data_IF_481835145900
#
_entry.id   IF_481835145900
#
_cell.length_a   1.000
_cell.length_b   1.000
_cell.length_c   1.000
_cell.angle_alpha   90.00
_cell.angle_beta   90.00
_cell.angle_gamma   90.00
#
_symmetry.space_group_name_H-M   'P 1'
#
loop_
_entity.id
_entity.type
_entity.pdbx_description
1 polymer ?
#
# COMPACT_ATOMS: atom_id res chain seq x y z
N UNK A 1 25.87 18.61 27.86
CA UNK A 1 26.66 17.40 27.63
C UNK A 1 25.93 16.00 27.25
N UNK A 2 25.18 16.34 25.85
CA UNK A 2 24.57 15.45 25.32
C UNK A 2 25.22 13.57 25.45
N UNK A 3 25.08 12.65 26.34
CA UNK A 3 26.14 11.50 26.66
C UNK A 3 26.13 10.98 25.05
N UNK A 4 27.81 10.40 25.19
CA UNK A 4 27.99 9.98 24.33
C UNK A 4 27.12 8.83 23.40
N UNK A 5 26.16 8.12 24.47
CA UNK A 5 25.13 7.49 24.01
C UNK A 5 23.87 7.58 23.08
N UNK A 6 23.75 9.23 23.31
CA UNK A 6 22.98 9.91 22.92
C UNK A 6 22.87 9.46 21.10
N UNK A 7 24.01 10.01 20.53
CA UNK A 7 24.36 9.95 18.91
C UNK A 7 24.70 8.50 18.55
N UNK A 8 24.67 7.54 19.10
CA UNK A 8 25.11 6.07 19.24
C UNK A 8 24.23 5.43 18.02
N UNK A 9 24.03 4.84 17.44
CA UNK A 9 23.30 3.80 16.01
C UNK A 9 23.75 2.20 17.15
N UNK A 10 22.77 1.47 17.34
CA UNK A 10 22.50 0.51 17.93
C UNK A 10 21.78 -0.68 16.48
N UNK A 11 22.85 -1.44 15.85
CA UNK A 11 22.27 -2.57 14.54
C UNK A 11 22.27 -4.08 15.74
N UNK A 12 20.68 -4.18 15.15
CA UNK A 12 20.36 -5.78 15.52
C UNK A 12 19.87 -6.48 15.16
N UNK A 13 20.71 -7.67 15.39
CA UNK A 13 20.42 -8.61 14.06
C UNK A 13 19.99 -10.53 14.94
N UNK A 14 19.19 -10.22 14.83
CA UNK A 14 18.06 -12.08 14.71
C UNK A 14 18.64 -13.42 13.99
N UNK A 15 19.33 -13.62 14.33
CA UNK A 15 19.85 -15.26 13.57
C UNK A 15 19.37 -16.29 14.26
N UNK A 16 19.50 -17.39 13.54
CA UNK A 16 19.31 -18.44 13.56
C UNK A 16 19.70 -19.77 12.38
N UNK A 17 20.32 -20.28 13.01
CA UNK A 17 21.30 -21.47 11.86
C UNK A 17 21.85 -20.93 10.49
N UNK A 18 22.61 -19.90 10.77
CA UNK A 18 23.25 -19.12 9.72
C UNK A 18 24.47 -18.59 9.59
N UNK A 19 25.25 -19.31 10.50
CA UNK A 19 26.61 -18.78 10.66
C UNK A 19 27.34 -18.43 9.38
N UNK A 20 27.61 -18.19 7.96
CA UNK A 20 27.78 -17.87 7.07
C UNK A 20 27.62 -16.64 7.01
N UNK A 21 25.65 -16.82 6.49
CA UNK A 21 25.61 -15.08 5.83
C UNK A 21 25.48 -14.03 7.15
N UNK A 22 25.32 -14.97 8.61
CA UNK A 22 25.47 -13.73 9.79
C UNK A 22 27.25 -13.17 9.60
N UNK A 23 27.99 -13.83 9.11
CA UNK A 23 29.52 -12.95 9.00
C UNK A 23 29.54 -11.78 8.04
N UNK A 24 28.43 -12.13 6.82
CA UNK A 24 28.64 -11.17 6.21
C UNK A 24 27.83 -9.62 6.38
N UNK A 25 27.03 -10.02 7.18
CA UNK A 25 25.61 -9.13 7.96
C UNK A 25 26.56 -8.50 9.04
N UNK A 26 27.52 -8.84 10.20
CA UNK A 26 28.23 -8.62 10.95
C UNK A 26 29.75 -7.80 10.02
N UNK A 27 30.33 -8.24 9.20
CA UNK A 27 31.15 -7.36 8.77
C UNK A 27 31.12 -6.45 8.03
N UNK A 28 29.44 -6.38 7.74
CA UNK A 28 29.27 -5.02 6.82
C UNK A 28 29.36 -3.98 7.52
N UNK A 29 27.91 -4.24 9.20
CA UNK A 29 28.35 -3.07 10.41
C UNK A 29 29.56 -2.79 10.59
N UNK A 30 30.11 -3.81 11.14
CA UNK A 30 31.79 -3.93 11.51
C UNK A 30 33.25 -2.53 10.73
N UNK A 31 32.17 -2.67 9.45
CA UNK A 31 33.17 -1.69 8.55
C UNK A 31 32.85 -0.38 8.93
N UNK A 32 31.60 0.56 9.25
CA UNK A 32 31.82 1.93 9.48
C UNK A 32 32.75 2.51 10.85
N UNK A 33 33.14 3.10 10.72
CA UNK A 33 34.14 3.69 11.64
C UNK A 33 34.02 5.12 11.89
N UNK A 34 32.99 5.99 11.12
CA UNK A 34 32.91 7.19 11.00
C UNK A 34 31.46 7.71 11.80
N UNK A 35 30.54 6.54 12.14
CA UNK A 35 29.85 7.26 13.17
C UNK A 35 29.78 6.02 14.60
N UNK A 36 29.51 6.38 15.54
CA UNK A 36 29.39 5.32 16.53
C UNK A 36 28.58 4.01 16.76
N UNK A 37 28.45 3.43 16.79
CA UNK A 37 27.84 1.92 16.29
C UNK A 37 28.29 1.34 17.43
N UNK A 38 27.13 0.39 18.06
CA UNK A 38 27.42 -1.00 18.41
C UNK A 38 25.95 -1.98 17.83
N UNK A 39 26.42 -3.38 17.96
CA UNK A 39 26.07 -4.64 17.09
C UNK A 39 26.05 -5.19 18.90
N UNK A 40 24.16 -5.81 18.22
CA UNK A 40 23.72 -6.91 19.38
C UNK A 40 23.39 -8.04 18.43
N UNK A 41 23.91 -9.24 17.97
CA UNK A 41 23.19 -10.38 17.78
C UNK A 41 22.64 -11.44 18.35
N UNK A 42 21.44 -11.42 18.47
CA UNK A 42 20.52 -12.07 19.07
C UNK A 42 20.20 -13.35 18.34
N UNK A 43 20.63 -14.50 18.88
CA UNK A 43 20.57 -16.06 18.62
C UNK A 43 19.70 -16.50 19.07
N UNK A 44 18.71 -17.28 18.51
CA UNK A 44 17.15 -17.79 18.71
C UNK A 44 17.37 -19.66 18.82
N UNK A 45 18.78 -19.60 19.68
CA UNK A 45 18.92 -21.28 20.06
C UNK A 45 19.86 -21.85 18.82
N UNK A 46 20.40 -21.41 18.08
CA UNK A 46 21.23 -21.95 16.86
C UNK A 46 21.82 -22.93 17.52
N UNK A 47 22.09 -24.33 16.80
CA UNK A 47 22.66 -25.51 16.51
C UNK A 47 23.92 -25.72 15.91
N UNK A 48 24.02 -25.31 14.89
CA UNK A 48 25.15 -25.06 13.54
C UNK A 48 26.45 -24.35 14.86
N UNK A 49 27.58 -23.33 14.14
CA UNK A 49 28.58 -22.75 14.58
C UNK A 49 28.30 -21.44 14.83
N UNK A 50 27.15 -21.09 14.77
CA UNK A 50 26.55 -19.62 14.96
C UNK A 50 27.34 -19.35 16.47
N UNK A 51 26.83 -19.78 17.52
CA UNK A 51 27.24 -19.58 18.85
C UNK A 51 28.68 -18.98 18.91
N UNK A 52 29.27 -20.26 18.29
CA UNK A 52 30.99 -20.19 18.62
C UNK A 52 31.27 -19.03 18.23
N UNK A 53 30.93 -18.13 16.97
CA UNK A 53 31.88 -17.48 15.98
C UNK A 53 31.26 -16.32 16.48
N UNK A 54 29.65 -16.02 17.32
CA UNK A 54 29.59 -14.45 17.97
C UNK A 54 30.06 -14.35 19.27
N UNK A 55 30.44 -15.73 20.45
CA UNK A 55 30.97 -15.49 21.19
C UNK A 55 32.12 -15.27 20.66
N UNK A 56 33.15 -15.69 19.97
CA UNK A 56 34.29 -15.78 19.56
C UNK A 56 34.63 -13.80 19.19
N UNK A 57 33.92 -13.46 18.39
CA UNK A 57 33.53 -12.04 17.74
C UNK A 57 33.24 -11.04 18.78
N UNK A 58 32.76 -11.56 20.08
CA UNK A 58 32.15 -10.57 20.69
C UNK A 58 33.12 -10.11 21.63
N UNK A 59 34.45 -11.33 22.19
CA UNK A 59 35.00 -11.09 23.10
C UNK A 59 36.75 -10.37 22.44
N UNK A 60 36.27 -10.25 21.00
CA UNK A 60 37.37 -9.34 19.90
C UNK A 60 36.71 -8.15 19.73
N UNK A 61 36.04 -7.50 19.63
CA UNK A 61 35.48 -6.50 19.30
C UNK A 61 34.36 -6.09 20.28
N UNK A 62 34.90 -4.79 21.27
CA UNK A 62 33.91 -4.34 21.89
C UNK A 62 32.58 -3.50 21.73
N UNK A 63 32.64 -3.47 20.23
CA UNK A 63 31.34 -2.83 19.68
C UNK A 63 29.94 -4.10 19.53
N UNK A 64 30.43 -5.44 20.01
CA UNK A 64 29.55 -6.18 19.11
C UNK A 64 29.17 -7.30 20.93
N UNK A 65 27.78 -7.49 21.44
CA UNK A 65 27.30 -7.97 22.12
C UNK A 65 26.09 -9.36 21.47
N UNK A 66 26.74 -10.52 22.11
CA UNK A 66 25.66 -11.70 21.84
C UNK A 66 24.80 -11.72 22.96
N UNK A 67 23.68 -12.55 22.39
CA UNK A 67 23.02 -13.21 23.44
C UNK A 67 22.42 -14.28 22.62
N UNK A 68 22.03 -15.50 23.21
CA UNK A 68 21.75 -16.56 22.82
C UNK A 68 20.52 -17.48 23.96
N UNK A 69 19.30 -17.31 23.36
CA UNK A 69 18.43 -17.71 23.87
C UNK A 69 18.14 -19.32 24.18
N UNK A 70 17.83 -19.92 25.24
CA UNK A 70 17.79 -21.53 25.44
C UNK A 70 17.27 -22.29 24.84
N UNK A 71 16.01 -21.86 23.58
CA UNK A 71 15.06 -22.53 23.07
C UNK A 71 14.36 -21.41 21.49
N UNK A 72 13.93 -21.60 20.18
CA UNK A 72 13.88 -21.33 19.01
C UNK A 72 12.59 -20.56 19.60
N UNK A 73 12.03 -19.59 19.55
CA UNK A 73 10.80 -19.03 20.13
C UNK A 73 10.14 -18.40 18.54
N UNK A 74 10.57 -18.47 17.49
CA UNK A 74 10.56 -18.45 16.04
C UNK A 74 10.83 -16.77 15.83
N UNK A 75 10.70 -16.81 14.64
CA UNK A 75 12.08 -15.29 14.39
C UNK A 75 10.81 -14.06 14.35
N UNK A 76 9.62 -13.91 14.86
CA UNK A 76 8.96 -12.82 15.32
C UNK A 76 9.50 -12.50 16.76
N UNK A 77 8.77 -13.88 17.33
CA UNK A 77 9.76 -13.55 18.54
C UNK A 77 11.26 -12.50 18.66
N UNK A 78 11.96 -13.58 18.23
CA UNK A 78 13.63 -12.97 18.58
C UNK A 78 13.68 -11.29 17.79
N UNK A 79 12.99 -10.99 16.74
CA UNK A 79 12.96 -10.01 16.41
C UNK A 79 12.85 -8.62 17.25
N UNK A 80 10.86 -9.40 18.45
CA UNK A 80 10.74 -8.35 19.03
C UNK A 80 11.26 -8.31 20.23
N UNK A 81 12.34 -9.15 20.85
CA UNK A 81 13.26 -8.77 21.73
C UNK A 81 14.54 -8.13 21.41
N UNK A 82 14.80 -8.47 20.13
CA UNK A 82 16.02 -7.48 19.48
C UNK A 82 15.20 -5.73 19.34
N UNK A 83 14.64 -5.49 19.05
CA UNK A 83 13.69 -3.95 19.34
C UNK A 83 14.00 -3.79 20.33
N UNK A 84 13.12 -4.74 21.73
CA UNK A 84 13.27 -4.20 22.84
C UNK A 84 14.28 -4.07 23.74
N UNK A 85 15.45 -4.07 23.25
CA UNK A 85 16.57 -4.26 23.47
C UNK A 85 17.37 -2.64 22.95
N UNK A 86 17.22 -2.60 22.46
CA UNK A 86 17.24 -1.09 21.80
C UNK A 86 17.37 0.33 22.95
N UNK A 87 18.55 1.07 23.07
CA UNK A 87 19.05 1.93 24.29
C UNK A 87 19.48 2.56 23.60
N UNK A 88 20.00 2.80 22.55
CA UNK A 88 19.86 4.15 22.20
C UNK A 88 19.47 4.88 20.75
N UNK A 89 19.58 6.28 21.05
CA UNK A 89 18.92 7.08 20.24
C UNK A 89 18.55 6.66 18.33
N UNK A 90 19.08 5.87 18.07
CA UNK A 90 19.16 5.46 16.65
C UNK A 90 18.91 3.59 16.46
N UNK A 91 18.70 3.09 15.47
CA UNK A 91 18.39 1.80 15.26
C UNK A 91 18.40 1.47 14.21
N UNK A 92 19.32 0.23 13.86
CA UNK A 92 18.81 -0.21 12.26
C UNK A 92 18.77 -2.15 12.96
N UNK A 93 17.56 -2.34 12.94
CA UNK A 93 16.94 -4.48 12.75
C UNK A 93 17.81 -4.50 11.16
N UNK A 94 18.69 -5.42 11.36
CA UNK A 94 19.22 -6.18 9.97
C UNK A 94 19.30 -7.56 10.46
N UNK A 95 18.59 -8.31 9.41
CA UNK A 95 18.12 -9.63 8.95
C UNK A 95 19.85 -9.82 8.87
N UNK A 96 20.21 -11.31 9.17
CA UNK A 96 20.70 -12.23 9.01
C UNK A 96 21.71 -12.55 7.65
N UNK A 97 21.10 -12.35 6.83
CA UNK A 97 21.18 -13.07 5.16
C UNK A 97 21.02 -11.47 4.73
N UNK A 98 21.13 -10.54 4.91
CA UNK A 98 21.49 -9.19 3.85
C UNK A 98 22.58 -8.69 5.06
N UNK A 99 22.79 -7.53 4.11
CA UNK A 99 24.34 -6.67 4.50
C UNK A 99 23.99 -4.82 4.44
N UNK A 100 25.16 -4.58 4.60
CA UNK A 100 24.78 -2.73 4.80
C UNK A 100 25.83 -2.30 3.43
N UNK A 101 25.59 -1.75 2.75
CA UNK A 101 26.36 -0.97 1.73
C UNK A 101 27.46 0.13 2.67
N UNK A 102 28.71 0.04 2.20
CA UNK A 102 29.46 1.21 2.91
C UNK A 102 28.92 2.94 2.76
N UNK A 103 28.90 3.23 3.46
CA UNK A 103 28.35 5.06 3.51
C UNK A 103 26.70 5.02 4.15
N UNK A 104 26.20 3.88 4.03
CA UNK A 104 24.56 4.05 4.46
C UNK A 104 24.37 4.22 6.05
N UNK A 105 25.22 4.08 7.30
CA UNK A 105 25.23 3.90 8.95
C UNK A 105 25.54 5.54 8.89
N UNK A 106 26.75 5.63 8.17
CA UNK A 106 27.07 7.63 8.22
C UNK A 106 26.37 8.51 7.49
N UNK A 107 25.58 8.16 6.57
CA UNK A 107 25.15 9.04 5.59
C UNK A 107 23.47 9.37 6.41
N UNK A 108 23.29 8.28 6.88
CA UNK A 108 21.76 8.40 7.28
C UNK A 108 21.63 8.79 8.54
N UNK A 109 22.60 8.65 9.43
CA UNK A 109 22.69 9.35 10.60
C UNK A 109 23.15 11.33 10.49
N UNK A 110 23.83 11.68 9.49
CA UNK A 110 23.87 12.86 9.57
C UNK A 110 22.85 13.78 8.87
N UNK A 111 21.73 12.64 7.98
CA UNK A 111 20.57 13.48 7.54
C UNK A 111 19.55 13.30 9.15
N UNK A 112 19.86 12.15 9.74
CA UNK A 112 18.43 12.42 10.81
C UNK A 112 19.10 13.20 11.81
N UNK A 113 20.39 13.64 11.81
CA UNK A 113 21.07 14.94 13.39
C UNK A 113 20.55 15.74 12.46
N UNK A 114 20.61 16.27 11.26
CA UNK A 114 20.20 17.40 10.76
C UNK A 114 18.80 18.16 10.69
N UNK A 115 18.02 16.67 10.98
CA UNK A 115 16.32 17.03 10.93
C UNK A 115 16.02 16.31 12.28
N UNK A 116 15.86 16.53 12.75
CA UNK A 116 15.37 16.46 14.59
C UNK A 116 13.74 15.34 14.11
N UNK A 117 13.03 15.91 13.76
CA UNK A 117 11.26 16.31 13.39
C UNK A 117 11.25 14.73 12.52
N UNK A 118 12.39 13.89 11.85
CA UNK A 118 12.14 13.12 11.16
C UNK A 118 12.06 12.13 11.35
N UNK A 119 11.34 10.78 11.52
CA UNK A 119 11.46 9.86 12.18
C UNK A 119 12.07 8.85 11.90
N UNK A 120 12.75 8.94 10.32
CA UNK A 120 13.66 7.60 9.56
C UNK A 120 14.48 8.50 8.51
N UNK A 121 15.87 7.72 8.30
CA UNK A 121 16.32 7.98 7.06
C UNK A 121 16.57 6.59 6.09
N UNK A 122 15.44 6.14 5.11
CA UNK A 122 15.39 5.47 4.10
C UNK A 122 16.28 5.43 3.24
N UNK A 123 17.01 4.37 2.50
CA UNK A 123 17.50 4.15 2.02
C UNK A 123 16.88 3.18 0.35
N UNK A 124 17.31 3.07 -0.71
CA UNK A 124 16.82 2.20 -1.29
C UNK A 124 17.61 0.69 -1.40
N UNK A 125 16.93 -0.86 -1.15
CA UNK A 125 17.84 -1.53 -0.74
C UNK A 125 17.83 -2.23 -2.65
N UNK A 126 19.15 -3.06 -2.62
CA UNK A 126 19.12 -4.02 -3.65
C UNK A 126 18.68 -5.10 -3.73
N UNK A 127 17.99 -5.92 -4.21
CA UNK A 127 17.61 -7.55 -4.00
C UNK A 127 18.73 -8.00 -5.54
N UNK A 128 19.64 -8.45 -4.43
CA UNK A 128 20.79 -9.57 -5.53
C UNK A 128 20.18 -11.23 -4.99
N UNK A 129 20.51 -11.60 -6.60
CA UNK A 129 20.79 -13.19 -6.43
C UNK A 129 22.21 -13.67 -5.97
N UNK A 130 22.06 -15.05 -5.35
CA UNK A 130 23.41 -15.54 -4.52
C UNK A 130 24.60 -15.42 -5.91
N UNK A 131 24.82 -15.30 -6.86
CA UNK A 131 25.33 -14.57 -7.64
C UNK A 131 25.94 -12.95 -7.95
N UNK A 132 25.01 -12.51 -6.91
CA UNK A 132 25.74 -11.01 -6.72
C UNK A 132 25.06 -9.92 -7.95
N UNK A 133 23.71 -10.71 -8.82
CA UNK A 133 23.33 -9.65 -9.87
C UNK A 133 21.81 -8.83 -9.26
N UNK A 134 21.78 -7.92 -9.53
CA UNK A 134 20.65 -7.25 -9.07
C UNK A 134 19.39 -7.90 -9.58
N UNK A 135 18.46 -8.59 -9.23
CA UNK A 135 17.20 -8.71 -9.63
C UNK A 135 15.96 -7.72 -9.55
N UNK A 136 15.71 -6.75 -8.88
CA UNK A 136 15.14 -5.56 -8.21
C UNK A 136 15.86 -4.46 -6.89
N UNK A 137 14.82 -3.74 -6.88
CA UNK A 137 15.06 -2.91 -5.90
C UNK A 137 13.69 -2.78 -5.00
N UNK A 138 14.26 -2.62 -3.58
CA UNK A 138 12.56 -2.11 -2.90
C UNK A 138 12.75 -0.09 -2.37
N UNK A 139 11.90 0.69 -2.77
CA UNK A 139 11.06 0.17 -3.91
C UNK A 139 11.30 -0.25 -5.06
N UNK A 140 10.80 -0.87 -6.00
CA UNK A 140 10.89 -1.32 -7.48
C UNK A 140 10.98 -0.41 -8.52
N UNK A 141 9.71 1.09 -8.33
CA UNK A 141 9.51 1.87 -9.17
C UNK A 141 10.22 3.34 -8.94
N UNK A 142 11.56 3.07 -8.81
CA UNK A 142 12.41 4.77 -8.42
C UNK A 142 11.99 5.67 -9.32
N UNK A 143 11.55 5.72 -10.48
CA UNK A 143 11.34 6.98 -11.26
C UNK A 143 10.15 7.52 -11.03
N UNK A 144 9.21 6.50 -10.28
CA UNK A 144 7.56 7.03 -10.35
C UNK A 144 7.64 7.50 -8.50
N UNK A 145 8.74 8.08 -7.60
CA UNK A 145 8.57 8.14 -6.44
C UNK A 145 9.42 8.68 -6.25
N UNK A 146 9.23 10.14 -5.19
CA UNK A 146 9.55 10.89 -5.03
C UNK A 146 10.61 10.81 -3.70
N UNK A 147 11.92 11.79 -3.71
CA UNK A 147 13.27 11.68 -2.74
C UNK A 147 13.48 12.80 -2.09
N UNK A 148 14.01 12.78 -0.89
CA UNK A 148 14.05 13.79 0.13
C UNK A 148 13.31 13.85 0.79
N UNK A 149 13.03 14.92 2.35
CA UNK A 149 12.36 15.21 2.74
C UNK A 149 10.95 14.50 2.54
N UNK A 150 9.96 13.58 3.03
CA UNK A 150 8.68 13.45 2.86
C UNK A 150 7.85 13.82 3.78
N UNK A 151 6.81 13.93 3.71
CA UNK A 151 5.49 14.52 5.17
C UNK A 151 5.09 12.65 4.58
N UNK A 152 4.13 12.32 6.10
CA UNK A 152 3.42 11.34 6.06
C UNK A 152 2.32 10.96 4.75
N UNK A 153 1.58 12.09 4.78
CA UNK A 153 0.98 11.88 3.26
C UNK A 153 1.88 11.37 1.97
N UNK A 154 3.05 12.37 1.70
CA UNK A 154 3.14 12.33 0.64
C UNK A 154 3.65 10.65 0.27
N UNK A 155 5.01 10.17 1.46
CA UNK A 155 5.53 8.92 1.26
C UNK A 155 4.78 7.51 1.33
N UNK A 156 3.70 8.37 2.03
CA UNK A 156 2.41 6.80 1.88
C UNK A 156 1.73 6.76 0.75
N UNK A 157 0.87 7.56 0.05
CA UNK A 157 0.84 7.54 -1.38
C UNK A 157 1.52 6.75 -2.46
N UNK A 158 2.85 7.22 -1.90
CA UNK A 158 4.02 6.26 -2.81
C UNK A 158 4.11 4.95 -2.33
N UNK A 159 3.90 4.88 -1.20
CA UNK A 159 4.70 3.34 -0.51
C UNK A 159 3.35 2.56 -1.01
N UNK A 160 1.97 2.96 -0.85
CA UNK A 160 0.75 2.13 -1.31
C UNK A 160 0.89 1.73 -2.40
N UNK A 161 1.18 2.15 -3.52
CA UNK A 161 1.05 2.10 -4.85
C UNK A 161 2.39 1.25 -5.16
N UNK A 162 3.47 1.61 -4.64
CA UNK A 162 4.67 1.29 -5.36
C UNK A 162 5.15 0.07 -4.18
N UNK A 163 5.39 0.55 -2.82
CA UNK A 163 5.73 -0.94 -1.93
C UNK A 163 6.64 0.06 -1.27
N UNK A 164 6.79 -1.10 0.01
CA UNK A 164 7.22 -0.67 1.03
C UNK A 164 8.88 -0.80 1.05
N UNK A 165 9.71 -0.39 1.95
CA UNK A 165 11.09 -0.44 1.80
C UNK A 165 11.22 -1.14 2.46
N UNK A 166 12.82 -1.65 1.83
CA UNK A 166 13.53 -2.61 2.48
C UNK A 166 13.79 -2.46 3.82
N UNK A 167 13.75 -3.47 4.53
CA UNK A 167 13.30 -3.36 6.06
C UNK A 167 14.72 -2.95 6.95
N UNK A 168 16.02 -3.80 6.03
CA UNK A 168 17.46 -3.46 6.56
C UNK A 168 18.55 -2.08 5.97
N UNK A 169 17.59 -1.36 4.93
CA UNK A 169 18.65 -0.53 4.52
C UNK A 169 17.38 1.15 5.57
N UNK A 170 16.91 1.28 6.37
CA UNK A 170 16.30 2.00 7.26
C UNK A 170 16.75 2.65 8.57
N UNK A 171 17.42 3.34 8.62
CA UNK A 171 17.45 4.12 10.17
C UNK A 171 16.84 4.29 10.95
N UNK A 172 16.67 4.17 11.68
CA UNK A 172 14.99 4.95 13.07
C UNK A 172 15.90 5.53 13.53
N UNK A 173 14.75 6.32 14.47
CA UNK A 173 14.73 7.16 15.65
C UNK A 173 14.23 5.95 16.93
N UNK A 174 14.62 5.53 17.95
CA UNK A 174 14.19 5.17 18.85
C UNK A 174 12.85 5.25 19.19
N UNK A 175 12.89 6.51 19.39
CA UNK A 175 11.60 6.77 19.59
C UNK A 175 10.18 6.57 19.11
N UNK A 176 10.23 6.53 17.49
CA UNK A 176 9.27 5.81 16.29
C UNK A 176 9.01 4.31 17.60
N UNK A 177 9.51 3.47 17.39
CA UNK A 177 9.21 2.41 18.77
C UNK A 177 7.78 2.59 19.60
N UNK A 178 7.83 3.84 20.10
CA UNK A 178 6.35 3.78 20.87
C UNK A 178 5.13 4.30 19.42
N UNK A 179 5.23 4.15 18.54
CA UNK A 179 4.04 4.05 17.49
C UNK A 179 3.81 2.73 17.98
N UNK A 180 4.51 1.39 17.53
CA UNK A 180 3.82 0.24 17.71
C UNK A 180 3.59 -0.57 18.99
N UNK A 181 4.43 -0.31 20.00
CA UNK A 181 3.81 -0.82 21.39
C UNK A 181 4.82 -2.24 21.61
N UNK A 182 4.77 -2.34 22.28
CA UNK A 182 5.85 -3.87 22.78
C UNK A 182 4.18 -5.07 22.49
N UNK A 183 4.63 -5.95 21.84
CA UNK A 183 5.97 -6.90 21.64
C UNK A 183 6.45 -6.00 20.63
N UNK A 184 6.07 -5.10 19.34
CA UNK A 184 6.40 -4.79 18.45
C UNK A 184 6.09 -4.96 16.63
N UNK A 185 6.00 -6.08 17.21
CA UNK A 185 5.63 -6.85 15.94
C UNK A 185 4.57 -7.93 16.27
N UNK A 186 3.37 -7.43 15.37
CA UNK A 186 1.98 -7.79 15.70
C UNK A 186 1.30 -8.43 14.43
N UNK A 187 1.71 -8.57 13.33
CA UNK A 187 1.06 -9.28 12.03
C UNK A 187 1.74 -10.84 12.02
N UNK A 188 2.84 -11.15 12.49
CA UNK A 188 3.41 -12.25 12.04
C UNK A 188 4.39 -12.25 10.82
N UNK A 189 3.89 -12.68 9.66
CA UNK A 189 4.89 -12.92 8.04
C UNK A 189 5.04 -10.92 7.71
N UNK A 190 3.96 -10.25 7.65
CA UNK A 190 4.18 -8.58 7.19
C UNK A 190 4.45 -7.95 8.42
N UNK A 191 5.32 -8.13 9.30
CA UNK A 191 5.70 -7.14 10.72
C UNK A 191 6.70 -6.34 9.76
N UNK A 192 7.36 -6.23 9.33
CA UNK A 192 8.38 -5.91 8.83
C UNK A 192 7.23 -4.41 7.84
N UNK A 193 6.28 -4.44 7.19
CA UNK A 193 5.54 -3.81 6.57
C UNK A 193 4.40 -2.77 7.68
N UNK A 194 4.29 -3.47 8.42
CA UNK A 194 3.22 -3.02 9.96
C UNK A 194 3.92 -2.20 10.34
N UNK A 195 5.45 -2.27 10.44
CA UNK A 195 5.95 -1.58 11.74
C UNK A 195 6.15 -0.18 10.60
N UNK A 196 6.85 -0.76 9.34
CA UNK A 196 7.01 0.90 8.47
C UNK A 196 5.45 1.48 8.72
N UNK A 197 4.32 0.95 8.30
CA UNK A 197 2.92 2.02 7.91
C UNK A 197 2.53 2.90 9.60
N UNK A 198 3.01 1.80 10.32
CA UNK A 198 2.49 2.50 12.12
C UNK A 198 3.66 3.88 12.33
N UNK A 199 4.49 3.88 12.23
CA UNK A 199 5.44 4.77 11.99
C UNK A 199 5.61 5.40 10.86
N UNK A 200 5.11 5.48 9.79
CA UNK A 200 5.05 6.66 8.72
C UNK A 200 3.99 7.27 8.25
N UNK A 201 3.02 6.73 9.21
CA UNK A 201 1.46 7.70 9.45
C UNK A 201 1.55 8.75 10.27
N UNK A 202 2.60 8.89 11.42
CA UNK A 202 3.15 9.76 12.05
C UNK A 202 4.45 10.75 12.07
N UNK A 203 5.79 10.41 11.33
CA UNK A 203 6.59 10.80 11.27
C UNK A 203 7.11 11.07 9.69
N UNK A 204 7.36 12.35 9.30
CA UNK A 204 8.46 12.43 8.12
C UNK A 204 9.28 11.61 8.04
N UNK A 205 9.92 11.82 7.01
CA UNK A 205 10.96 10.74 6.94
C UNK A 205 11.84 11.27 5.21
N UNK A 206 13.28 10.92 5.36
CA UNK A 206 14.07 11.16 4.95
C UNK A 206 14.11 9.83 3.48
N UNK A 207 13.92 10.21 2.15
CA UNK A 207 14.25 8.84 1.08
C UNK A 207 14.86 8.85 0.53
N UNK A 208 16.50 8.52 0.49
CA UNK A 208 17.85 8.71 -0.92
C UNK A 208 17.34 7.91 -1.65
N UNK A 209 18.15 8.30 -2.86
CA UNK A 209 18.24 7.31 -3.81
C UNK A 209 19.05 6.50 -4.48
N UNK A 210 20.33 6.33 -3.32
CA UNK A 210 21.12 5.34 -2.74
C UNK A 210 21.03 4.11 -2.65
N UNK A 211 21.68 2.89 -3.15
CA UNK A 211 21.48 1.92 -2.41
C UNK A 211 22.01 1.52 -0.81
N UNK A 212 21.27 1.54 0.31
CA UNK A 212 22.02 1.56 1.58
C UNK A 212 22.42 0.10 2.09
N UNK A 213 21.79 -0.65 1.49
CA UNK A 213 21.81 -2.18 1.82
C UNK A 213 21.50 -3.09 0.80
N UNK A 214 21.91 -4.84 0.85
CA UNK A 214 21.68 -5.44 -0.04
C UNK A 214 20.48 -6.72 0.59
N UNK A 215 19.55 -6.89 0.23
CA UNK A 215 18.33 -8.09 0.22
C UNK A 215 18.94 -9.14 -0.68
N UNK A 216 19.09 -10.10 0.25
CA UNK A 216 19.59 -11.44 -0.61
C UNK A 216 18.58 -12.61 -0.77
N UNK A 217 18.47 -12.73 -2.14
CA UNK A 217 17.70 -13.49 -2.83
C UNK A 217 17.60 -14.87 -2.61
N UNK A 218 16.89 -16.05 -2.10
CA UNK A 218 17.62 -17.27 -1.46
C UNK A 218 16.85 -18.11 -1.27
N UNK A 219 16.04 -19.46 -1.87
CA UNK A 219 14.90 -20.16 -1.64
C UNK A 219 14.84 -20.67 0.07
N UNK A 220 15.85 -20.13 0.62
CA UNK A 220 14.84 -20.22 2.37
C UNK A 220 14.79 -19.31 2.64
N UNK A 221 14.34 -17.93 1.99
CA UNK A 221 13.80 -16.56 2.43
C UNK A 221 12.43 -16.80 3.22
N UNK A 222 12.29 -16.10 4.52
CA UNK A 222 10.69 -16.38 4.86
C UNK A 222 9.68 -15.84 3.92
N UNK A 223 10.09 -14.32 3.11
CA UNK A 223 9.08 -13.99 2.15
C UNK A 223 9.35 -14.70 0.73
N UNK A 224 9.67 -16.04 0.66
CA UNK A 224 9.19 -17.54 -0.14
C UNK A 224 8.01 -17.97 0.22
N UNK A 225 7.59 -18.04 1.70
CA UNK A 225 6.41 -18.69 1.90
C UNK A 225 4.75 -17.61 1.96
N UNK A 226 5.14 -16.60 0.83
CA UNK A 226 3.68 -15.94 0.76
C UNK A 226 2.45 -17.34 0.39
N UNK A 227 2.13 -17.88 1.31
CA UNK A 227 0.80 -18.77 0.78
C UNK A 227 -0.46 -18.45 2.08
N UNK A 228 -1.84 -19.01 1.66
CA UNK A 228 -3.07 -18.57 2.28
C UNK A 228 -2.68 -19.06 3.92
N UNK A 229 -1.56 -19.84 4.74
CA UNK A 229 -1.53 -19.91 5.73
C UNK A 229 -1.36 -18.53 6.60
N UNK A 230 -1.28 -17.96 5.76
CA UNK A 230 -0.59 -16.43 6.57
C UNK A 230 -1.48 -15.31 6.35
N UNK A 231 -3.11 -15.97 5.87
CA UNK A 231 -3.81 -14.78 5.39
C UNK A 231 -4.43 -14.21 6.93
N UNK A 232 -4.32 -14.93 8.21
CA UNK A 232 -4.79 -14.16 9.28
C UNK A 232 -3.79 -12.86 9.77
N UNK A 233 -2.47 -13.28 9.21
CA UNK A 233 -1.46 -12.25 9.17
C UNK A 233 -1.57 -10.79 8.45
N UNK A 234 -2.01 -10.87 7.73
CA UNK A 234 -2.26 -10.18 6.09
C UNK A 234 -3.62 -9.38 6.95
N UNK A 235 -4.33 -10.13 7.02
CA UNK A 235 -5.68 -9.69 7.67
C UNK A 235 -5.17 -8.39 8.96
N UNK A 236 -4.56 -9.15 9.94
CA UNK A 236 -4.10 -8.32 10.81
C UNK A 236 -3.26 -6.83 10.52
N UNK A 237 -2.28 -7.01 9.50
CA UNK A 237 -1.67 -5.70 8.62
C UNK A 237 -3.02 -5.12 8.16
N UNK A 238 -3.84 -5.03 7.37
CA UNK A 238 -4.80 -4.41 6.82
C UNK A 238 -6.12 -3.64 7.95
N UNK A 239 -5.66 -4.47 9.34
CA UNK A 239 -6.48 -3.66 9.94
C UNK A 239 -5.79 -2.87 11.05
N UNK A 240 -4.54 -3.00 10.95
CA UNK A 240 -3.92 -1.76 11.84
C UNK A 240 -3.49 -0.80 10.72
N UNK A 241 -3.23 -1.01 9.87
CA UNK A 241 -2.98 0.03 8.28
C UNK A 241 -4.71 1.07 8.49
N UNK A 242 -6.00 0.32 8.38
CA UNK A 242 -7.29 0.84 8.28
C UNK A 242 -7.56 2.08 9.30
N UNK A 243 -6.86 1.32 10.37
CA UNK A 243 -7.14 2.26 11.65
C UNK A 243 -6.21 3.25 12.11
N UNK A 244 -4.78 3.21 11.63
CA UNK A 244 -3.66 4.27 11.69
C UNK A 244 -4.02 5.22 11.05
N UNK A 245 -4.65 5.00 9.22
CA UNK A 245 -4.61 6.10 8.48
C UNK A 245 -6.18 6.72 8.89
N UNK A 246 -7.29 5.93 9.49
CA UNK A 246 -8.17 7.00 10.63
C UNK A 246 -7.88 7.71 11.30
N UNK A 247 -7.24 7.27 12.23
CA UNK A 247 -6.71 8.08 12.91
C UNK A 247 -6.20 9.06 13.15
N UNK A 248 -4.87 9.00 12.19
CA UNK A 248 -4.00 9.83 11.97
C UNK A 248 -4.80 10.86 10.84
N UNK A 249 -5.56 10.73 10.15
CA UNK A 249 -6.60 11.21 9.06
C UNK A 249 -5.55 11.98 7.55
N UNK A 250 -4.32 10.97 7.68
CA UNK A 250 -3.53 11.53 6.57
C UNK A 250 -3.99 11.33 5.45
N UNK A 251 -4.98 10.36 5.01
CA UNK A 251 -5.80 10.76 3.73
C UNK A 251 -7.41 10.30 3.82
N UNK A 252 -7.88 11.04 3.29
CA UNK A 252 -9.52 10.96 3.19
C UNK A 252 -9.97 9.30 2.86
N UNK A 253 -11.26 8.82 3.06
CA UNK A 253 -11.92 8.05 3.17
C UNK A 253 -11.59 7.29 1.49
N UNK A 254 -11.96 7.98 0.35
CA UNK A 254 -12.11 8.45 -1.24
C UNK A 254 -10.79 8.01 -1.64
N UNK A 255 -9.59 8.90 -1.14
CA UNK A 255 -8.01 9.16 -1.63
C UNK A 255 -7.58 7.08 -0.74
N UNK A 256 -7.76 7.02 0.28
CA UNK A 256 -7.33 5.94 0.62
C UNK A 256 -7.64 4.42 0.27
N UNK A 257 -9.04 4.22 0.01
CA UNK A 257 -9.66 2.87 -0.47
C UNK A 257 -9.14 2.69 -1.87
N UNK A 258 -9.45 3.22 -2.65
CA UNK A 258 -8.77 3.44 -4.20
C UNK A 258 -7.12 2.81 -3.56
N UNK A 259 -6.10 3.43 -3.16
CA UNK A 259 -4.84 2.75 -2.67
C UNK A 259 -4.69 1.59 -2.11
N UNK A 260 -5.77 1.48 -1.13
CA UNK A 260 -5.70 0.06 -0.38
C UNK A 260 -5.97 -1.33 -1.12
N UNK A 261 -7.16 -0.82 -2.03
CA UNK A 261 -7.22 -1.92 -2.94
C UNK A 261 -5.79 -2.13 -3.94
N UNK A 262 -4.92 -1.00 -4.55
CA UNK A 262 -3.55 -1.17 -5.18
C UNK A 262 -2.80 -1.80 -4.40
N UNK A 263 -2.19 -1.85 -3.44
CA UNK A 263 -1.97 -2.21 -2.76
C UNK A 263 -2.11 -3.75 -2.15
N UNK A 264 -3.59 -3.91 -1.86
CA UNK A 264 -3.76 -5.46 -1.87
C UNK A 264 -3.68 -6.59 -3.46
N UNK A 265 -3.96 -5.75 -4.24
CA UNK A 265 -3.63 -6.24 -6.05
C UNK A 265 -2.02 -6.92 -6.06
N UNK A 266 -1.34 -5.59 -5.36
CA UNK A 266 0.20 -6.24 -6.10
C UNK A 266 0.49 -7.33 -4.71
N UNK A 267 -0.12 -7.52 -3.68
CA UNK A 267 -0.08 -8.53 -2.84
C UNK A 267 -0.68 -9.76 -3.34
N UNK A 268 -1.58 -9.79 -3.44
CA UNK A 268 -2.13 -11.12 -3.94
C UNK A 268 -1.43 -12.15 -4.73
N UNK A 269 -0.54 -11.09 -6.04
CA UNK A 269 0.16 -11.87 -6.92
C UNK A 269 1.17 -12.46 -5.59
N UNK A 270 1.34 -12.49 -4.59
CA UNK A 270 2.15 -13.07 -3.86
C UNK A 270 1.77 -14.36 -3.10
N UNK A 271 0.69 -14.11 -2.30
CA UNK A 271 -0.30 -14.80 -1.43
C UNK A 271 -1.37 -16.39 -1.95
N UNK A 272 -1.12 -16.23 -3.57
CA UNK A 272 -1.36 -17.36 -4.00
C UNK A 272 -0.62 -18.75 -4.38
N UNK A 273 0.52 -18.57 -4.01
CA UNK A 273 1.49 -19.55 -3.74
C UNK A 273 0.52 -21.15 -3.00
N UNK A 274 1.42 -22.18 -3.43
CA UNK A 274 0.71 -22.87 -3.00
C UNK A 274 0.77 -23.46 -1.89
N UNK A 275 0.07 -23.84 -0.75
CA UNK A 275 -0.28 -23.92 0.52
C UNK A 275 0.82 -25.34 1.46
N UNK A 276 1.93 -24.88 1.84
CA UNK A 276 2.57 -25.22 2.66
C UNK A 276 1.51 -26.57 3.69
N UNK A 277 1.11 -27.35 3.86
CA UNK A 277 0.51 -27.88 4.38
C UNK A 277 -1.40 -28.02 4.38
N UNK A 278 -2.18 -29.37 4.50
CA UNK A 278 -3.18 -29.85 4.74
C UNK A 278 -3.98 -28.57 5.94
N UNK A 279 -4.48 -27.88 5.65
CA UNK A 279 -5.04 -27.16 6.77
C UNK A 279 -6.57 -27.99 6.98
N UNK A 280 -6.70 -27.53 8.48
CA UNK A 280 -8.17 -28.85 8.63
C UNK A 280 -9.67 -28.01 8.27
N UNK A 281 -10.35 -28.25 7.82
CA UNK A 281 -11.81 -27.96 7.37
C UNK A 281 -12.40 -26.62 8.20
N UNK A 282 -12.29 -26.55 9.40
CA UNK A 282 -12.49 -24.76 10.25
C UNK A 282 -11.32 -24.21 10.10
N UNK A 283 -9.96 -24.54 9.66
CA UNK A 283 -8.72 -23.50 9.88
C UNK A 283 -9.12 -22.85 8.23
N UNK A 284 -9.75 -23.92 6.99
CA UNK A 284 -10.13 -23.77 5.69
C UNK A 284 -11.07 -22.29 5.49
N UNK A 285 -12.56 -22.44 6.13
CA UNK A 285 -13.34 -21.69 6.38
C UNK A 285 -12.93 -20.39 7.24
N UNK A 286 -12.36 -20.76 8.51
CA UNK A 286 -11.74 -19.30 8.48
C UNK A 286 -10.83 -18.33 8.16
N UNK A 287 -9.78 -19.30 7.06
CA UNK A 287 -8.86 -19.19 5.89
C UNK A 287 -9.89 -18.28 4.75
N UNK A 288 -10.37 -18.80 4.49
CA UNK A 288 -11.41 -18.14 3.27
C UNK A 288 -12.62 -16.81 3.49
N UNK A 289 -12.78 -16.70 4.90
CA UNK A 289 -13.46 -15.54 5.67
C UNK A 289 -12.74 -14.76 5.34
N UNK A 290 -11.64 -14.62 5.63
CA UNK A 290 -10.66 -13.83 6.02
C UNK A 290 -9.98 -13.18 4.78
N UNK A 291 -10.02 -14.09 3.45
CA UNK A 291 -9.45 -13.96 2.00
C UNK A 291 -10.63 -12.64 1.89
N UNK A 292 -11.97 -13.71 1.65
CA UNK A 292 -13.14 -12.97 1.23
C UNK A 292 -13.63 -11.70 1.75
N UNK A 293 -13.97 -11.59 2.91
CA UNK A 293 -14.18 -10.60 3.41
C UNK A 293 -13.36 -9.13 4.17
N UNK A 294 -11.78 -9.92 4.19
CA UNK A 294 -11.09 -8.81 4.65
C UNK A 294 -10.27 -7.95 3.58
N UNK A 295 -10.01 -9.08 2.34
CA UNK A 295 -9.18 -9.18 1.63
C UNK A 295 -9.96 -8.77 0.21
N UNK A 296 -11.01 -9.11 0.28
CA UNK A 296 -11.84 -9.17 -1.19
C UNK A 296 -11.05 -10.21 -2.21
N UNK A 297 -10.44 -10.97 -1.95
CA UNK A 297 -9.80 -12.24 -3.04
C UNK A 297 -11.00 -13.29 -2.32
N UNK A 298 -11.97 -13.25 -3.11
CA UNK A 298 -13.39 -14.05 -3.46
C UNK A 298 -12.33 -14.97 -3.69
N UNK A 299 -11.64 -15.17 -5.43
CA UNK A 299 -11.17 -16.42 -5.66
C UNK A 299 -10.40 -17.40 -4.63
N UNK A 300 -9.27 -17.12 -3.87
CA UNK A 300 -8.87 -17.65 -2.74
C UNK A 300 -9.79 -18.16 -1.90
N UNK A 301 -10.83 -17.44 -1.07
CA UNK A 301 -11.91 -17.71 -0.41
C UNK A 301 -12.40 -19.14 -1.11
N UNK A 302 -12.64 -19.10 -2.57
CA UNK A 302 -13.36 -19.87 -3.17
C UNK A 302 -12.93 -21.15 -3.38
N UNK A 303 -11.58 -21.19 -3.32
CA UNK A 303 -10.59 -22.53 -3.50
C UNK A 303 -10.52 -23.14 -2.37
N UNK A 304 -10.45 -22.18 -1.15
CA UNK A 304 -10.44 -22.94 0.03
C UNK A 304 -11.28 -23.42 0.77
N UNK A 305 -12.45 -23.37 0.35
CA UNK A 305 -13.86 -24.04 0.43
C UNK A 305 -14.14 -25.30 -0.34
N UNK A 306 -13.24 -25.64 -1.40
CA UNK A 306 -13.79 -26.38 -2.15
C UNK A 306 -13.26 -27.67 -1.51
N UNK A 307 -13.89 -28.78 -1.62
CA UNK A 307 -13.46 -30.01 -0.89
C UNK A 307 -13.88 -30.03 0.56
N UNK A 308 -14.31 -28.88 1.17
CA UNK A 308 -14.25 -29.24 2.60
C UNK A 308 -16.02 -29.81 2.98
N UNK A 309 -16.48 -30.61 1.98
CA UNK A 309 -17.73 -31.04 2.47
C UNK A 309 -17.47 -32.42 2.82
N UNK A 310 -15.90 -33.35 2.85
CA UNK A 310 -16.24 -34.74 3.12
C UNK A 310 -15.54 -35.02 4.50
N UNK A 311 -15.18 -33.99 5.16
CA UNK A 311 -14.39 -33.94 6.49
C UNK A 311 -14.79 -33.10 7.95
N UNK A 312 -15.93 -32.01 7.22
CA UNK A 312 -15.87 -31.19 8.87
C UNK A 312 -17.00 -31.81 9.62
N UNK A 313 -17.05 -32.85 10.45
CA UNK A 313 -17.86 -32.75 11.43
C UNK A 313 -18.28 -31.87 11.74
N UNK A 314 -20.10 -32.31 11.89
CA UNK A 314 -20.69 -31.47 12.36
C UNK A 314 -20.39 -30.51 13.63
N UNK A 315 -20.36 -28.85 13.45
CA UNK A 315 -20.22 -28.32 13.77
C UNK A 315 -21.78 -28.00 14.69
N UNK A 316 -21.97 -28.17 15.71
CA UNK A 316 -23.75 -27.95 15.97
C UNK A 316 -23.62 -26.21 16.04
N UNK A 317 -23.35 -25.50 15.22
CA UNK A 317 -24.20 -24.14 15.58
C UNK A 317 -25.77 -24.38 15.61
N UNK A 318 -26.57 -24.43 16.61
CA UNK A 318 -28.03 -24.90 16.50
C UNK A 318 -28.22 -23.53 15.79
N UNK A 319 -28.53 -23.84 13.86
CA UNK A 319 -29.06 -22.84 12.62
C UNK A 319 -29.99 -23.75 12.76
N UNK A 320 -31.14 -24.42 13.19
CA UNK A 320 -32.70 -24.83 12.59
C UNK A 320 -33.27 -24.13 12.55
N UNK A 321 -34.22 -23.41 11.90
CA UNK A 321 -34.77 -22.22 11.55
C UNK A 321 -34.28 -20.80 11.28
N UNK A 322 -33.03 -20.29 11.57
CA UNK A 322 -32.17 -19.70 11.61
C UNK A 322 -32.46 -18.99 9.62
N UNK A 323 -33.02 -17.62 9.49
CA UNK A 323 -33.42 -17.42 8.58
C UNK A 323 -32.37 -15.62 8.25
N UNK A 324 -31.06 -15.77 7.42
CA UNK A 324 -30.05 -14.65 7.30
C UNK A 324 -30.72 -13.58 6.39
N UNK A 325 -30.43 -12.33 6.70
CA UNK A 325 -30.79 -11.64 5.68
C UNK A 325 -29.42 -11.13 5.10
N UNK A 326 -29.12 -11.14 3.60
CA UNK A 326 -27.83 -11.04 2.73
C UNK A 326 -28.00 -9.42 2.37
N UNK A 327 -26.95 -8.44 1.71
CA UNK A 327 -27.44 -7.78 1.53
C UNK A 327 -27.56 -7.67 -0.30
N UNK A 328 -28.60 -8.01 -1.13
CA UNK A 328 -28.44 -7.63 -2.48
C UNK A 328 -28.39 -6.53 -3.25
N UNK A 329 -27.43 -6.32 -3.99
CA UNK A 329 -26.85 -5.08 -4.46
C UNK A 329 -27.25 -5.21 -5.88
N UNK A 330 -28.21 -4.18 -6.47
CA UNK A 330 -29.12 -3.77 -7.40
C UNK A 330 -29.43 -2.39 -7.84
N UNK A 331 -29.58 -2.01 -9.20
CA UNK A 331 -29.31 -0.53 -9.90
C UNK A 331 -30.68 0.45 -9.37
N UNK A 332 -30.74 0.11 -8.05
CA UNK A 332 -32.20 1.00 -7.15
C UNK A 332 -31.46 1.18 -5.73
N UNK A 333 -30.42 0.26 -5.59
CA UNK A 333 -29.90 0.82 -3.73
C UNK A 333 -29.42 -0.88 -3.66
N UNK A 334 -29.61 -0.81 -2.43
CA UNK A 334 -29.29 -2.28 -1.04
C UNK A 334 -30.84 -2.91 -0.86
N UNK A 335 -30.91 -4.19 -1.38
CA UNK A 335 -31.87 -4.66 -0.54
C UNK A 335 -31.05 -6.16 0.14
N UNK A 336 -32.22 -6.95 0.60
CA UNK A 336 -32.05 -8.12 1.58
C UNK A 336 -32.60 -9.26 1.01
N UNK A 337 -32.11 -10.27 1.03
CA UNK A 337 -32.26 -11.82 0.66
C UNK A 337 -32.27 -12.47 1.94
N UNK A 338 -33.60 -13.34 2.19
CA UNK A 338 -33.58 -14.59 3.16
C UNK A 338 -32.73 -15.38 2.55
N UNK A 339 -31.71 -16.28 2.92
CA UNK A 339 -31.18 -17.12 3.29
C UNK A 339 -31.70 -18.07 4.55
N UNK A 340 -32.33 -19.29 4.27
CA UNK A 340 -32.19 -20.01 5.28
C UNK A 340 -31.16 -20.91 5.51
N UNK A 341 -30.85 -21.68 6.30
CA UNK A 341 -29.30 -22.47 6.76
C UNK A 341 -29.84 -23.65 7.46
N UNK A 342 -30.31 -24.85 7.09
CA UNK A 342 -30.29 -25.47 7.93
C UNK A 342 -29.17 -26.32 9.04
N UNK A 343 -27.98 -26.24 8.37
CA UNK A 343 -26.54 -26.69 8.98
C UNK A 343 -25.95 -25.58 8.70
N UNK A 344 -24.51 -25.29 9.36
CA UNK A 344 -23.26 -24.64 9.50
C UNK A 344 -22.76 -24.60 8.02
N UNK A 345 -23.03 -25.73 6.92
CA UNK A 345 -22.53 -26.46 5.69
C UNK A 345 -23.41 -25.54 4.81
N UNK A 346 -24.68 -25.86 4.86
CA UNK A 346 -25.45 -24.36 4.41
C UNK A 346 -25.63 -23.20 4.17
N UNK A 347 -24.93 -22.19 5.58
CA UNK A 347 -24.82 -21.15 6.00
C UNK A 347 -23.73 -21.10 5.14
N UNK A 348 -22.66 -21.53 5.12
CA UNK A 348 -21.37 -21.35 4.00
C UNK A 348 -21.61 -21.41 2.99
N UNK A 349 -22.58 -22.15 2.17
CA UNK A 349 -22.80 -22.40 1.02
C UNK A 349 -23.83 -21.48 0.88
N UNK A 350 -24.83 -20.64 1.46
CA UNK A 350 -25.77 -19.81 0.89
C UNK A 350 -24.76 -18.68 0.99
N UNK A 351 -24.17 -18.13 1.60
CA UNK A 351 -22.71 -16.61 2.01
C UNK A 351 -22.61 -17.00 0.35
N UNK A 352 -22.11 -18.09 0.19
CA UNK A 352 -20.85 -18.33 -1.12
C UNK A 352 -21.56 -17.67 -2.35
N UNK A 353 -23.03 -18.55 -2.47
CA UNK A 353 -23.71 -18.28 -3.66
C UNK A 353 -23.91 -16.87 -3.76
N UNK A 354 -24.33 -16.16 -2.47
CA UNK A 354 -24.73 -14.70 -2.45
C UNK A 354 -23.25 -13.65 -2.60
N UNK A 355 -22.20 -14.20 -2.28
CA UNK A 355 -20.98 -13.63 -2.96
C UNK A 355 -20.55 -13.52 -4.08
N UNK A 356 -20.95 -14.92 -4.86
CA UNK A 356 -20.92 -14.79 -6.38
C UNK A 356 -22.11 -14.24 -7.21
N UNK A 357 -23.32 -14.03 -7.07
CA UNK A 357 -24.19 -13.04 -7.18
C UNK A 357 -24.01 -11.50 -6.97
N UNK A 358 -23.27 -10.96 -6.57
CA UNK A 358 -22.95 -10.08 -5.44
C UNK A 358 -21.89 -9.18 -6.27
N UNK A 359 -20.98 -10.17 -6.71
CA UNK A 359 -19.57 -9.87 -7.15
C UNK A 359 -20.00 -9.90 -9.13
N UNK A 360 -21.03 -10.63 -9.54
CA UNK A 360 -21.49 -10.62 -10.86
C UNK A 360 -22.52 -9.00 -11.20
N UNK A 361 -22.76 -8.92 -10.15
CA UNK A 361 -23.84 -7.53 -10.36
C UNK A 361 -22.79 -6.09 -10.08
N UNK A 362 -22.19 -5.95 -8.81
CA UNK A 362 -20.76 -5.00 -8.98
C UNK A 362 -19.94 -5.23 -10.30
N UNK A 363 -19.89 -6.25 -11.34
CA UNK A 363 -19.25 -6.43 -12.39
C UNK A 363 -20.42 -5.68 -13.41
N UNK A 364 -21.26 -6.04 -13.40
CA UNK A 364 -22.88 -5.04 -14.03
C UNK A 364 -22.63 -3.59 -14.14
N UNK A 365 -22.38 -3.24 -12.73
CA UNK A 365 -22.59 -1.98 -12.54
C UNK A 365 -21.31 -1.04 -13.09
N UNK A 366 -20.13 -1.93 -13.27
CA UNK A 366 -18.88 -1.17 -13.04
C UNK A 366 -18.89 -1.08 -14.93
N UNK A 367 -19.43 -1.78 -15.61
CA UNK A 367 -19.69 -1.82 -16.95
C UNK A 367 -20.67 -0.79 -17.23
N UNK A 368 -21.86 -0.83 -16.50
CA UNK A 368 -23.08 0.54 -16.77
C UNK A 368 -22.40 1.70 -16.28
N UNK A 369 -21.84 1.66 -15.24
CA UNK A 369 -20.65 3.10 -15.19
C UNK A 369 -19.97 3.50 -16.02
N UNK A 370 -19.06 2.52 -16.57
CA UNK A 370 -18.16 3.27 -17.71
C UNK A 370 -19.10 3.52 -19.16
N UNK A 371 -20.20 2.47 -19.20
CA UNK A 371 -20.90 2.93 -20.22
C UNK A 371 -21.57 4.59 -20.53
N UNK A 372 -21.83 4.65 -18.54
CA UNK A 372 -22.36 6.31 -18.53
C UNK A 372 -21.69 7.24 -18.41
N UNK A 373 -20.52 7.25 -18.27
CA UNK A 373 -19.53 7.81 -18.23
C UNK A 373 -19.35 8.41 -20.12
N UNK A 374 -19.06 7.67 -20.27
CA UNK A 374 -18.83 7.77 -21.88
C UNK A 374 -19.68 8.43 -22.16
N UNK A 375 -21.43 8.24 -22.39
CA UNK A 375 -22.97 8.85 -22.57
C UNK A 375 -22.58 10.31 -22.18
N UNK A 376 -21.89 10.62 -20.75
CA UNK A 376 -21.78 11.61 -20.33
C UNK A 376 -20.70 13.05 -21.26
N UNK A 377 -20.06 12.11 -21.48
CA UNK A 377 -18.98 12.86 -22.09
C UNK A 377 -19.03 12.88 -24.00
N UNK A 378 -19.74 12.57 -24.60
CA UNK A 378 -20.63 12.47 -25.82
C UNK A 378 -21.60 13.62 -26.09
N UNK A 379 -22.57 13.91 -24.65
CA UNK A 379 -23.21 14.77 -23.75
C UNK A 379 -22.78 16.11 -23.89
N UNK A 380 -21.23 16.08 -23.18
CA UNK A 380 -20.61 17.35 -22.73
C UNK A 380 -19.95 17.61 -24.25
N UNK A 381 -20.11 17.34 -24.90
CA UNK A 381 -19.60 17.74 -26.50
C UNK A 381 -20.80 18.11 -27.28
N UNK A 382 -21.58 17.06 -27.00
CA UNK A 382 -23.19 18.05 -28.13
C UNK A 382 -23.31 19.20 -27.03
N UNK A 383 -23.27 19.40 -26.16
CA UNK A 383 -23.97 20.52 -25.18
C UNK A 383 -22.86 21.75 -25.81
N UNK A 384 -21.40 21.55 -25.70
CA UNK A 384 -20.53 22.34 -25.69
C UNK A 384 -20.72 23.50 -27.65
N UNK A 385 -21.21 22.17 -28.41
CA UNK A 385 -21.34 22.52 -29.76
C UNK A 385 -22.71 23.10 -30.12
N UNK A 386 -23.81 23.14 -29.22
CA UNK A 386 -25.05 23.72 -29.33
C UNK A 386 -24.97 25.04 -28.30
N UNK A 387 -24.11 25.68 -27.77
CA UNK A 387 -23.55 26.62 -26.74
C UNK A 387 -22.67 27.24 -27.97
N UNK A 388 -21.83 26.35 -28.63
CA UNK A 388 -21.20 27.38 -29.68
C UNK A 388 -22.08 27.74 -31.33
N UNK A 389 -23.39 27.39 -30.99
CA UNK A 389 -24.39 27.65 -32.36
C UNK A 389 -25.46 29.08 -31.95
N UNK A 390 -25.00 28.45 -30.49
CA UNK A 390 -26.04 29.81 -30.09
C UNK A 390 -25.56 30.98 -30.22
N UNK A 391 -24.36 30.87 -29.52
CA UNK A 391 -23.23 32.29 -29.82
C UNK A 391 -22.81 32.79 -31.17
N UNK A 392 -22.48 31.76 -32.15
CA UNK A 392 -22.75 32.43 -33.93
C UNK A 392 -24.12 33.00 -34.39
N UNK A 393 -25.20 32.30 -33.97
CA UNK A 393 -26.78 33.02 -33.75
C UNK A 393 -26.67 34.17 -33.42
N UNK A 394 -26.55 34.72 -31.91
CA UNK A 394 -25.81 35.74 -31.17
C UNK A 394 -25.56 36.66 -32.27
N UNK A 395 -24.18 36.53 -32.36
CA UNK A 395 -23.23 37.24 -32.95
C UNK A 395 -24.17 37.67 -34.56
N UNK A 396 -24.63 36.86 -35.18
CA UNK A 396 -25.01 37.43 -36.21
C UNK A 396 -26.22 37.88 -36.55
N UNK A 397 -26.77 37.47 -35.24
CA UNK A 397 -28.31 38.97 -35.05
C UNK A 397 -27.90 40.07 -35.14
N UNK A 398 -26.80 40.10 -33.85
CA UNK A 398 -26.27 41.38 -33.53
C UNK A 398 -25.55 42.13 -34.96
N UNK A 399 -24.83 41.71 -35.88
CA UNK A 399 -24.29 41.70 -36.81
C UNK A 399 -25.19 42.10 -38.42
N UNK A 400 -26.65 41.76 -37.72
CA UNK A 400 -27.62 42.06 -38.79
C UNK A 400 -28.39 43.15 -38.21
N UNK A 401 -28.68 43.68 -37.26
CA UNK A 401 -29.05 44.46 -36.48
C UNK A 401 -28.13 46.14 -36.87
N UNK A 402 -27.05 45.91 -36.69
CA UNK A 402 -26.42 46.47 -37.22
C UNK A 402 -26.38 47.03 -38.58
N UNK A 403 -26.42 45.97 -39.71
CA UNK A 403 -26.35 46.45 -40.82
C UNK A 403 -28.03 47.02 -40.96
N UNK A 404 -28.95 46.88 -40.22
CA UNK A 404 -30.32 47.52 -40.53
C UNK A 404 -30.10 48.67 -40.09
N UNK A 405 -29.47 49.12 -38.86
CA UNK A 405 -29.58 50.56 -38.60
C UNK A 405 -29.04 51.42 -39.47
N UNK A 406 -27.47 50.97 -40.04
CA UNK A 406 -26.60 51.48 -41.01
C UNK A 406 -27.42 51.75 -42.21
N UNK A 407 -28.31 50.64 -42.55
CA UNK A 407 -28.98 50.81 -43.72
C UNK A 407 -30.25 52.16 -43.70
N UNK A 408 -31.00 51.90 -42.58
CA UNK A 408 -31.97 52.74 -41.84
C UNK A 408 -31.17 54.42 -42.02
N UNK A 409 -29.85 54.30 -41.47
CA UNK A 409 -29.52 55.77 -41.43
C UNK A 409 -29.23 56.44 -42.40
N UNK A 410 -29.13 55.43 -43.71
CA UNK A 410 -28.51 55.67 -45.15
C UNK A 410 -29.61 56.01 -45.66
N UNK A 411 -30.91 55.48 -45.15
CA UNK A 411 -32.09 56.08 -45.73
C UNK A 411 -32.87 57.44 -45.45
N UNK A 412 -32.83 57.72 -44.52
CA UNK A 412 -32.80 58.70 -44.29
C UNK A 412 -31.72 59.92 -44.06
N UNK A 413 -30.65 59.39 -44.74
CA UNK A 413 -29.73 60.37 -45.50
C UNK A 413 -30.01 61.07 -47.26
N UNK A 414 -30.75 59.53 -47.37
CA UNK A 414 -31.06 59.75 -49.35
C UNK A 414 -32.32 60.59 -49.10
N UNK A 415 -32.03 61.97 -50.38
CA UNK A 415 -33.62 62.69 -50.57
C UNK A 415 -34.39 62.26 -51.46
N UNK A 416 -34.83 63.47 -52.54
CA UNK A 416 -35.90 62.67 -52.58
C UNK A 416 -35.91 61.81 -54.04
N UNK A 417 -35.11 60.67 -54.36
CA UNK A 417 -34.79 60.11 -54.90
C UNK A 417 -35.52 58.67 -54.77
N UNK A 418 -36.67 58.41 -55.80
CA UNK A 418 -37.78 57.27 -55.08
C UNK A 418 -37.37 55.90 -55.55
N UNK A 419 -36.48 55.94 -56.37
CA UNK A 419 -35.77 54.00 -56.85
C UNK A 419 -34.89 53.52 -55.57
N UNK A 420 -34.07 54.39 -55.37
CA UNK A 420 -32.79 54.13 -54.81
C UNK A 420 -33.43 54.16 -52.94
N UNK A 421 -34.43 54.96 -52.59
CA UNK A 421 -35.57 54.54 -51.72
C UNK A 421 -36.24 53.58 -51.40
N UNK A 422 -36.55 53.08 -52.74
CA UNK A 422 -37.47 51.74 -53.12
C UNK A 422 -36.32 50.21 -52.84
N UNK A 423 -35.05 50.40 -53.28
CA UNK A 423 -34.17 49.69 -53.13
C UNK A 423 -33.75 49.24 -51.73
N UNK A 424 -33.32 50.09 -51.44
CA UNK A 424 -32.93 50.24 -50.20
C UNK A 424 -33.96 49.82 -48.89
N UNK A 425 -35.01 49.85 -48.90
CA UNK A 425 -36.61 49.43 -48.39
C UNK A 425 -36.48 48.22 -48.49
N UNK A 426 -36.43 47.67 -49.83
CA UNK A 426 -36.28 46.11 -49.98
C UNK A 426 -34.59 45.52 -49.22
N UNK A 427 -34.00 46.02 -48.92
CA UNK A 427 -32.65 45.47 -48.51
C UNK A 427 -32.85 45.47 -46.95
N UNK A 428 -33.71 46.28 -46.10
CA UNK A 428 -33.99 46.29 -44.66
C UNK A 428 -35.51 45.05 -44.75
N UNK A 429 -36.05 45.17 -45.86
CA UNK A 429 -36.78 43.90 -45.50
C UNK A 429 -36.53 42.41 -45.99
N UNK A 430 -35.02 41.80 -46.28
CA UNK A 430 -34.34 40.92 -45.92
C UNK A 430 -33.35 40.97 -44.88
N UNK A 431 -33.25 41.69 -44.20
CA UNK A 431 -32.31 41.80 -43.05
C UNK A 431 -33.61 41.66 -41.46
N UNK A 432 -34.85 42.24 -41.89
CA UNK A 432 -35.73 41.68 -40.82
C UNK A 432 -36.20 40.28 -41.03
N UNK A 433 -36.06 39.58 -41.80
CA UNK A 433 -36.62 38.26 -42.15
C UNK A 433 -35.61 37.72 -41.72
N UNK A 434 -34.48 37.48 -41.53
CA UNK A 434 -32.79 36.84 -41.04
C UNK A 434 -32.64 36.89 -40.05
N UNK A 435 -33.50 37.81 -39.11
CA UNK A 435 -33.21 37.76 -37.42
C UNK A 435 -34.86 37.03 -36.95
#
# INVERSE_FOLDING_TARGET
MTSQADHTIMVVIPTFNRRVQLQTAVESVLQERRVPIVLHIFDNASTDETETYARALAAMDPRVSYTRRPENIGATGNYSQALASVSTEYFVPLADDDWLLPGFLHDAHQVLEQQPKLGAAVFVTEARNAQGVLATTYPAALDQIRFGVLQPREHLDDWLRFGHYGWSSILWRTQTLECLGAPYLHTGLPSDVDFQVQIFCRYPVYLCNRPGAVYSLHDNQASGGFDVSHIRSWARLFKRLDREIERQKILSRDEYLPLREIMKQRLRAAWIAPARSDLSAAHRVAAACLAGFRLGDWETAFSLIQGVQDGAGAMPLAVEGTVFRLPQIGRKGVAHQAASADSSTDLVASVLRWIKQATQAIGRLEQDNVRLQAEKAELQIALSSAIEREERARTLAEQNDRKRMDAETELESLGAHPLLKAMKKLRLLRYSKAA
#
